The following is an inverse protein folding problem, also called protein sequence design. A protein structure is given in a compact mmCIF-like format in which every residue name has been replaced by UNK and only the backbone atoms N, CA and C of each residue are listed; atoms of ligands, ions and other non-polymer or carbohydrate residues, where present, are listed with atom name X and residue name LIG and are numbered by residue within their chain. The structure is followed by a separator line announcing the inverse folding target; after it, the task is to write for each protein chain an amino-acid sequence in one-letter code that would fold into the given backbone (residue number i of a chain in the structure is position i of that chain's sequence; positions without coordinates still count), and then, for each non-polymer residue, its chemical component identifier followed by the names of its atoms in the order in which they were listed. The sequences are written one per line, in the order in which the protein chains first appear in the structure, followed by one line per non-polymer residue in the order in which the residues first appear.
data_IF_811118727626
#
_entry.id   IF_811118727626
#
_cell.length_a   1.000
_cell.length_b   1.000
_cell.length_c   1.000
_cell.angle_alpha   90.00
_cell.angle_beta   90.00
_cell.angle_gamma   90.00
#
_symmetry.space_group_name_H-M   'P 1'
#
loop_
_entity.id
_entity.type
_entity.pdbx_description
1 polymer ?
#
# COMPACT_ATOMS: atom_id res chain seq x y z
N UNK A 1 -20.13 18.84 11.14
CA UNK A 1 -19.19 18.69 10.23
C UNK A 1 -17.81 19.47 10.04
N UNK A 2 -17.00 18.92 10.99
CA UNK A 2 -15.94 20.22 11.06
C UNK A 2 -14.64 19.55 9.88
N UNK A 3 -14.70 20.53 8.62
CA UNK A 3 -13.50 20.74 7.83
C UNK A 3 -12.60 21.18 8.26
N UNK A 4 -11.67 20.45 8.45
CA UNK A 4 -10.44 20.75 9.23
C UNK A 4 -9.61 21.46 7.86
N UNK A 5 -9.01 22.97 7.72
CA UNK A 5 -8.38 23.50 6.82
C UNK A 5 -6.59 23.19 6.87
N UNK A 6 -6.18 22.04 6.20
CA UNK A 6 -4.35 22.25 6.56
C UNK A 6 -3.76 22.98 5.12
N UNK A 7 -2.75 23.75 5.51
CA UNK A 7 -2.28 24.62 4.65
C UNK A 7 -0.85 23.41 4.40
N UNK A 8 -0.43 23.19 3.36
CA UNK A 8 0.67 22.37 2.70
C UNK A 8 1.79 23.31 2.76
N UNK A 9 2.71 22.63 2.84
CA UNK A 9 4.49 23.59 2.87
C UNK A 9 4.51 24.47 1.69
N UNK A 10 3.74 24.13 0.23
CA UNK A 10 4.14 25.18 -0.34
C UNK A 10 2.62 26.16 -0.84
N UNK A 11 1.76 26.81 0.48
CA UNK A 11 0.89 27.57 0.65
C UNK A 11 -0.26 27.40 0.39
N UNK A 12 -0.36 26.10 -0.41
CA UNK A 12 -1.94 25.91 -0.54
C UNK A 12 -2.66 24.94 0.36
N UNK A 13 -3.63 25.44 0.60
CA UNK A 13 -5.12 25.14 1.73
C UNK A 13 -5.86 24.26 0.97
N UNK A 14 -5.73 23.37 2.11
CA UNK A 14 -6.60 21.44 1.59
C UNK A 14 -7.37 21.54 2.69
N UNK A 15 -8.72 21.14 2.18
CA UNK A 15 -9.95 21.01 2.93
C UNK A 15 -10.16 19.93 3.21
N UNK A 16 -9.94 19.43 4.59
CA UNK A 16 -9.99 17.65 4.69
C UNK A 16 -11.43 17.22 5.58
N UNK A 17 -12.03 16.31 5.20
CA UNK A 17 -13.24 15.38 5.07
C UNK A 17 -12.89 14.87 6.28
N UNK A 18 -12.91 14.77 7.70
CA UNK A 18 -13.07 14.53 9.13
C UNK A 18 -13.79 12.97 9.04
N UNK A 19 -15.17 13.04 8.64
CA UNK A 19 -16.16 11.72 8.13
C UNK A 19 -15.17 10.78 7.40
N UNK A 20 -14.31 11.50 6.28
CA UNK A 20 -13.58 10.31 5.62
C UNK A 20 -12.55 9.58 6.07
N UNK A 21 -11.75 10.79 6.81
CA UNK A 21 -10.77 10.36 7.61
C UNK A 21 -11.32 9.04 8.72
N UNK A 22 -12.05 8.98 9.18
CA UNK A 22 -12.38 8.35 10.10
C UNK A 22 -13.24 7.06 9.39
N UNK A 23 -13.98 7.26 8.81
CA UNK A 23 -14.35 5.61 7.35
C UNK A 23 -13.01 5.13 7.24
N UNK A 24 -11.72 5.38 6.64
CA UNK A 24 -10.77 5.02 6.36
C UNK A 24 -10.13 4.55 7.36
N UNK A 25 -10.24 5.14 8.48
CA UNK A 25 -9.63 4.54 9.48
C UNK A 25 -10.12 3.21 10.30
N UNK A 26 -11.57 3.33 10.15
CA UNK A 26 -12.10 2.57 10.74
C UNK A 26 -12.21 1.50 9.83
N UNK A 27 -11.76 1.45 8.53
CA UNK A 27 -12.26 0.29 7.08
C UNK A 27 -10.86 0.01 7.21
N UNK A 28 -9.14 0.60 7.62
CA UNK A 28 -7.71 -0.07 7.67
C UNK A 28 -7.85 -0.79 8.70
N UNK A 29 -8.70 -0.46 9.94
CA UNK A 29 -8.89 -1.56 11.28
C UNK A 29 -9.69 -2.32 11.14
N UNK A 30 -10.50 -2.80 9.96
CA UNK A 30 -11.31 -4.00 9.99
C UNK A 30 -10.48 -4.80 8.86
N UNK A 31 -9.51 -4.15 7.90
CA UNK A 31 -9.02 -5.03 7.28
C UNK A 31 -7.75 -5.65 7.99
N UNK A 32 -7.02 -5.21 8.89
CA UNK A 32 -6.04 -5.40 9.84
C UNK A 32 -6.86 -6.81 10.26
N UNK A 33 -7.46 -6.39 11.29
CA UNK A 33 -8.50 -7.76 12.16
C UNK A 33 -8.87 -8.95 11.80
N UNK A 34 -9.59 -8.43 10.67
CA UNK A 34 -10.14 -9.74 9.65
C UNK A 34 -9.89 -10.13 8.77
N UNK A 35 -8.72 -9.49 7.85
CA UNK A 35 -7.92 -9.89 7.02
C UNK A 35 -8.84 -9.67 5.49
N UNK A 36 -8.55 -9.87 4.38
CA UNK A 36 -9.14 -9.72 2.88
C UNK A 36 -9.99 -10.22 2.94
N UNK A 37 -11.73 -9.80 3.53
CA UNK A 37 -12.75 -11.03 3.00
C UNK A 37 -13.21 -9.68 1.80
N UNK A 38 -14.28 -10.74 0.86
CA UNK A 38 -14.73 -10.29 -0.75
C UNK A 38 -15.42 -9.16 -0.21
N UNK A 39 -16.69 -8.75 0.75
CA UNK A 39 -16.84 -7.51 0.89
C UNK A 39 -16.11 -6.24 1.68
N UNK A 40 -15.03 -6.85 2.07
CA UNK A 40 -13.80 -6.00 2.27
C UNK A 40 -13.05 -5.28 1.04
N UNK A 41 -12.70 -6.56 -0.13
CA UNK A 41 -12.39 -6.19 -0.91
C UNK A 41 -12.98 -5.47 -1.94
N UNK A 42 -14.30 -5.10 -2.13
CA UNK A 42 -15.31 -4.56 -3.14
C UNK A 42 -15.85 -3.06 -2.11
N UNK A 43 -15.57 -3.07 -0.93
CA UNK A 43 -15.75 -1.61 -0.34
C UNK A 43 -14.52 -0.92 -0.23
N UNK A 44 -13.34 -1.56 -0.62
CA UNK A 44 -11.98 -1.31 -0.72
C UNK A 44 -11.29 -0.26 -1.77
N UNK A 45 -12.08 -1.23 -3.13
CA UNK A 45 -12.33 -0.51 -4.36
C UNK A 45 -13.20 0.49 -4.77
N UNK A 46 -13.81 0.37 -4.01
CA UNK A 46 -14.60 1.91 -4.07
C UNK A 46 -14.18 3.12 -3.19
N UNK A 47 -13.13 2.82 -1.73
CA UNK A 47 -12.85 3.91 -1.16
C UNK A 47 -11.37 4.24 -1.83
N UNK A 48 -10.79 3.94 -2.81
CA UNK A 48 -9.78 3.81 -3.82
C UNK A 48 -9.87 4.61 -4.55
N UNK A 49 -11.08 4.29 -5.90
CA UNK A 49 -11.51 5.25 -6.48
C UNK A 49 -11.83 7.20 -5.99
N UNK A 50 -12.16 7.07 -4.66
CA UNK A 50 -12.32 8.41 -3.92
C UNK A 50 -11.25 8.84 -3.36
N UNK A 51 -10.31 8.76 -2.97
CA UNK A 51 -9.35 8.41 -1.82
C UNK A 51 -8.36 9.77 -1.96
N UNK A 52 -8.38 10.41 -0.83
CA UNK A 52 -7.17 11.36 -1.26
C UNK A 52 -6.10 11.18 -0.49
N UNK A 53 -4.68 10.99 -0.77
CA UNK A 53 -3.70 10.70 -0.46
C UNK A 53 -3.27 11.24 1.11
N UNK A 54 -3.97 12.76 0.99
CA UNK A 54 -3.42 13.29 2.34
C UNK A 54 -4.41 12.82 3.59
N UNK A 55 -5.16 12.45 3.07
CA UNK A 55 -6.80 11.61 4.16
C UNK A 55 -6.34 10.33 4.30
N UNK A 56 -5.48 9.10 3.44
CA UNK A 56 -5.65 8.42 3.91
C UNK A 56 -3.83 8.39 4.78
N UNK A 57 -3.12 9.23 4.53
CA UNK A 57 -1.77 9.48 5.44
C UNK A 57 -2.06 9.78 7.17
N UNK A 58 -3.17 10.21 7.01
CA UNK A 58 -3.79 10.55 8.40
C UNK A 58 -4.54 9.85 8.97
N UNK A 59 -5.30 9.18 8.31
CA UNK A 59 -5.98 7.84 8.41
C UNK A 59 -5.21 6.97 9.48
N UNK A 60 -3.92 6.81 8.59
CA UNK A 60 -2.69 5.65 9.03
C UNK A 60 -2.09 6.34 10.51
N UNK A 61 -1.79 7.63 10.53
CA UNK A 61 -1.33 7.87 11.41
C UNK A 61 -2.20 7.75 12.64
N UNK A 62 -3.49 8.06 12.69
CA UNK A 62 -4.68 7.73 13.86
C UNK A 62 -4.30 6.59 13.99
N UNK A 63 -4.08 5.04 12.77
CA UNK A 63 -3.99 4.21 13.76
C UNK A 63 -2.45 3.71 14.31
N UNK A 64 -1.88 4.56 14.09
CA UNK A 64 0.00 4.61 14.78
C UNK A 64 -0.42 4.91 16.55
N UNK A 65 -1.56 6.35 16.15
CA UNK A 65 -1.54 6.94 17.83
C UNK A 65 -2.89 5.87 18.19
N UNK A 66 -3.44 5.14 17.60
CA UNK A 66 -4.08 4.40 18.87
C UNK A 66 -3.61 3.58 18.94
N UNK A 67 -2.34 3.12 18.98
CA UNK A 67 -1.02 2.36 19.26
C UNK A 67 -1.33 0.99 18.18
N UNK A 68 -1.63 1.09 16.81
CA UNK A 68 -0.65 -0.02 15.86
C UNK A 68 0.40 -0.05 15.78
N UNK A 69 1.25 -1.00 15.42
CA UNK A 69 2.66 -1.25 15.71
C UNK A 69 2.82 -0.67 14.24
N UNK A 70 3.68 -0.01 13.63
CA UNK A 70 4.28 0.03 12.38
C UNK A 70 4.50 -0.94 11.58
N UNK A 71 4.71 -2.46 12.06
CA UNK A 71 4.67 -3.79 11.27
C UNK A 71 3.52 -4.12 11.20
N UNK A 72 2.15 -3.91 11.36
CA UNK A 72 0.92 -4.21 11.25
C UNK A 72 0.29 -3.12 9.96
N UNK A 73 1.00 -1.79 9.94
CA UNK A 73 0.38 -0.64 9.04
C UNK A 73 1.42 -1.58 7.86
N UNK A 74 2.71 -1.51 7.68
CA UNK A 74 3.06 -2.56 6.42
C UNK A 74 2.41 -3.86 6.19
N UNK A 75 2.38 -4.47 7.34
CA UNK A 75 1.21 -5.32 5.94
C UNK A 75 -0.16 -5.16 5.65
N UNK A 76 -1.18 -3.74 5.80
CA UNK A 76 -1.97 -3.22 5.39
C UNK A 76 -1.17 -3.33 3.99
N UNK A 77 0.18 -2.33 3.89
CA UNK A 77 0.33 -1.66 2.37
C UNK A 77 0.11 -3.34 1.42
N UNK A 78 0.65 -4.25 1.94
CA UNK A 78 0.42 -4.72 1.12
C UNK A 78 -0.73 -5.89 0.78
N UNK A 79 -1.92 -5.48 1.49
CA UNK A 79 -3.25 -5.89 1.15
C UNK A 79 -3.93 -4.67 0.67
N UNK A 80 -3.15 -3.41 0.00
CA UNK A 80 -3.77 -2.18 -0.46
C UNK A 80 -3.08 -2.93 -1.81
N UNK A 81 -2.02 -3.17 -1.96
CA UNK A 81 -0.93 -3.63 -3.63
C UNK A 81 -2.21 -4.96 -3.68
N UNK A 82 -2.76 -5.47 -3.06
CA UNK A 82 -3.96 -6.84 -3.61
C UNK A 82 -4.89 -6.22 -4.36
N UNK A 83 -5.40 -5.19 -3.07
CA UNK A 83 -6.84 -4.66 -3.38
C UNK A 83 -6.54 -3.57 -5.11
N UNK A 84 -5.54 -3.04 -5.36
CA UNK A 84 -5.14 -2.65 -6.50
C UNK A 84 -5.01 -3.00 -7.67
N UNK A 85 -4.40 -4.33 -7.31
CA UNK A 85 -3.62 -5.38 -8.61
C UNK A 85 -4.49 -4.98 -9.94
N UNK A 86 -5.94 -5.44 -9.60
CA UNK A 86 -6.79 -5.72 -10.99
C UNK A 86 -6.89 -4.19 -11.45
N UNK A 87 -6.89 -2.79 -10.63
CA UNK A 87 -7.04 -1.43 -11.45
C UNK A 87 -5.64 -1.37 -11.64
N UNK A 88 -4.71 -1.35 -11.51
CA UNK A 88 -3.02 -1.50 -11.85
C UNK A 88 -2.65 -2.05 -13.42
N UNK A 89 -3.85 -3.40 -13.40
CA UNK A 89 -3.07 -3.86 -14.62
C UNK A 89 -4.02 -3.76 -15.54
N UNK A 90 -5.60 -2.67 -15.27
CA UNK A 90 -6.47 -1.63 -16.41
C UNK A 90 -5.26 -0.71 -16.70
N UNK A 91 -5.01 0.26 -15.62
CA UNK A 91 -3.83 1.00 -15.81
C UNK A 91 -3.24 0.85 -17.10
N UNK A 92 -2.34 -0.28 -16.69
CA UNK A 92 -1.47 -0.50 -17.71
C UNK A 92 -1.51 -1.13 -18.78
N UNK A 93 -2.30 -1.79 -19.06
CA UNK A 93 -3.75 -1.81 -20.61
C UNK A 93 -3.78 -0.45 -21.08
N UNK A 94 -4.06 0.31 -20.64
CA UNK A 94 -4.37 1.71 -21.33
C UNK A 94 -3.08 2.39 -21.62
N UNK A 95 -2.00 2.12 -20.54
CA UNK A 95 -0.63 2.74 -21.09
C UNK A 95 -0.04 2.82 -22.75
N UNK A 96 0.08 3.53 -23.28
CA UNK A 96 0.48 3.54 -25.16
C UNK A 96 2.25 2.75 -24.75
N UNK A 97 2.69 2.11 -25.56
CA UNK A 97 3.91 1.51 -25.84
C UNK A 97 4.93 2.64 -25.67
N UNK A 98 5.95 2.79 -25.02
CA UNK A 98 6.50 4.04 -25.64
C UNK A 98 6.57 5.23 -24.42
N UNK A 99 5.36 5.31 -23.32
CA UNK A 99 5.11 6.14 -22.41
C UNK A 99 6.09 6.06 -20.98
N UNK A 100 6.31 7.59 -20.60
CA UNK A 100 7.28 7.13 -19.52
C UNK A 100 6.85 6.20 -18.68
N UNK A 101 5.21 5.94 -18.42
CA UNK A 101 5.06 5.36 -17.33
C UNK A 101 5.02 3.69 -17.37
N UNK A 102 5.10 3.49 -19.17
CA UNK A 102 5.30 2.15 -19.73
C UNK A 102 6.60 1.77 -19.04
N UNK A 103 7.53 2.59 -19.58
CA UNK A 103 8.89 2.24 -19.21
C UNK A 103 8.83 2.26 -17.52
N UNK A 104 8.63 2.47 -16.85
CA UNK A 104 8.76 2.87 -15.16
C UNK A 104 8.14 1.25 -14.85
N UNK A 105 6.79 0.79 -15.20
CA UNK A 105 6.23 -0.53 -15.00
C UNK A 105 7.31 -1.54 -15.33
N UNK A 106 7.83 -1.46 -16.56
CA UNK A 106 8.77 -2.51 -17.10
C UNK A 106 9.79 -2.63 -16.41
N UNK A 107 10.59 -1.36 -15.90
CA UNK A 107 11.74 -1.17 -15.00
C UNK A 107 11.12 -1.98 -13.58
N UNK A 108 10.06 -1.36 -13.00
CA UNK A 108 9.79 -2.26 -11.76
C UNK A 108 9.64 -4.01 -11.60
N UNK A 109 8.70 -3.56 -12.58
CA UNK A 109 8.82 -5.73 -13.06
C UNK A 109 10.15 -6.25 -13.33
N UNK A 110 11.33 -5.50 -13.43
CA UNK A 110 12.53 -6.38 -13.43
C UNK A 110 13.46 -5.97 -12.65
N UNK A 111 12.97 -5.38 -11.93
CA UNK A 111 13.60 -4.87 -10.17
C UNK A 111 13.12 -6.22 -9.51
N UNK A 112 11.60 -6.42 -9.71
CA UNK A 112 10.81 -7.24 -8.45
C UNK A 112 11.18 -9.15 -9.12
N UNK A 113 11.94 -9.47 -10.45
CA UNK A 113 12.80 -10.52 -10.72
C UNK A 113 13.67 -10.44 -10.24
N UNK A 114 14.38 -9.40 -10.26
CA UNK A 114 15.90 -9.17 -9.59
C UNK A 114 16.11 -9.54 -7.96
N UNK A 115 14.75 -9.19 -7.07
CA UNK A 115 14.75 -9.37 -6.29
C UNK A 115 14.56 -10.49 -5.66
N UNK A 116 13.30 -11.38 -6.49
CA UNK A 116 13.38 -12.82 -6.15
C UNK A 116 14.47 -13.64 -6.18
N UNK A 117 15.39 -13.34 -7.43
CA UNK A 117 16.91 -14.28 -7.52
C UNK A 117 17.53 -13.91 -6.73
N UNK A 118 17.33 -12.84 -6.34
CA UNK A 118 18.52 -12.58 -4.73
C UNK A 118 18.12 -13.36 -3.88
N UNK A 119 16.10 -13.53 -3.50
CA UNK A 119 16.04 -14.28 -2.26
C UNK A 119 16.67 -15.87 -2.49
N UNK A 120 15.97 -15.84 -3.50
CA UNK A 120 16.75 -17.45 -3.64
C UNK A 120 18.44 -17.84 -3.49
N UNK A 121 19.16 -17.09 -4.09
CA UNK A 121 20.31 -17.04 -4.38
C UNK A 121 20.55 -17.06 -2.46
N UNK A 122 20.19 -16.04 -1.92
CA UNK A 122 20.58 -15.67 -0.19
C UNK A 122 20.14 -16.93 0.74
N UNK A 123 18.81 -17.20 0.47
CA UNK A 123 18.26 -18.70 0.94
C UNK A 123 19.06 -20.37 0.77
N UNK A 124 19.75 -20.30 -0.87
CA UNK A 124 20.61 -21.23 -0.65
C UNK A 124 22.06 -20.88 -0.03
N UNK A 125 22.67 -19.72 0.22
CA UNK A 125 23.75 -19.17 0.79
C UNK A 125 23.56 -19.58 2.80
N UNK A 126 22.31 -19.07 3.00
CA UNK A 126 22.10 -19.27 4.29
C UNK A 126 21.91 -20.82 4.60
N UNK A 127 21.30 -21.75 4.03
CA UNK A 127 20.79 -23.27 4.22
C UNK A 127 22.56 -23.98 4.30
N UNK A 128 23.61 -23.48 3.27
CA UNK A 128 25.01 -24.18 3.10
C UNK A 128 25.72 -23.23 4.24
N UNK A 129 25.38 -22.24 4.74
CA UNK A 129 26.33 -21.79 6.10
C UNK A 129 25.56 -22.49 7.51
N UNK A 130 24.56 -22.80 7.42
CA UNK A 130 23.73 -23.60 8.25
C UNK A 130 24.37 -25.11 8.47
N UNK A 131 24.52 -25.73 7.17
CA UNK A 131 25.28 -26.99 7.08
C UNK A 131 26.22 -27.38 7.75
N UNK A 132 27.33 -26.20 7.39
CA UNK A 132 29.07 -26.14 7.39
C UNK A 132 29.18 -25.88 9.35
N UNK A 133 28.10 -25.72 9.72
CA UNK A 133 28.18 -25.12 11.42
C UNK A 133 27.68 -26.12 12.06
N UNK A 134 27.43 -27.48 11.37
CA UNK A 134 27.08 -28.79 11.71
C UNK A 134 28.24 -29.44 12.09
N UNK A 135 29.20 -29.28 11.76
CA UNK A 135 29.87 -30.24 11.90
C UNK A 135 31.05 -30.32 13.35
#
# INVERSE_FOLDING_TARGET
MENKKVVLKDGQTKVIDSERINMLTDFLRRINKEGITKELREEGLDIVKSIDPLELSIAEQNLIDDGMEPSELRHLCDIHMEILKDELEKLKSNISRGHVLDTLVEEHTKILGLLEEFEAVTSKIVKKMKNFGRI
#
